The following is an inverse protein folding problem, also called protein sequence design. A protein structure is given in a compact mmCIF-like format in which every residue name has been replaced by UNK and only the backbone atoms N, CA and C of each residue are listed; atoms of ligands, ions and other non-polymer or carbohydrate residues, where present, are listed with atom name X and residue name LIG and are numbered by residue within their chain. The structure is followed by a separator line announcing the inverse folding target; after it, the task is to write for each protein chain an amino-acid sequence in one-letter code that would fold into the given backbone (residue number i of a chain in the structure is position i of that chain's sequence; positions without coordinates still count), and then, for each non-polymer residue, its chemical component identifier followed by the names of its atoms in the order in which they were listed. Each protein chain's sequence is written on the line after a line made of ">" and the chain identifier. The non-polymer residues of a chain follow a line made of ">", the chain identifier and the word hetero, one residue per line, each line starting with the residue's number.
data_IF_568262313149
#
_entry.id   IF_568262313149
#
_cell.length_a   1.000
_cell.length_b   1.000
_cell.length_c   1.000
_cell.angle_alpha   90.00
_cell.angle_beta   90.00
_cell.angle_gamma   90.00
#
_symmetry.space_group_name_H-M   'P 1'
#
loop_
_entity.id
_entity.type
_entity.pdbx_description
1 polymer ?
#
# COMPACT_ATOMS: atom_id res chain seq x y z
N UNK A 1 -33.87 15.25 16.92
CA UNK A 1 -33.43 13.84 16.92
C UNK A 1 -34.33 12.99 15.91
N UNK A 2 -34.41 13.19 14.78
CA UNK A 2 -35.79 12.20 13.99
C UNK A 2 -34.39 10.70 13.67
N UNK A 3 -35.09 9.31 13.56
CA UNK A 3 -34.54 8.49 12.90
C UNK A 3 -33.52 8.98 11.77
N UNK A 4 -34.08 9.63 10.88
CA UNK A 4 -32.95 10.25 9.90
C UNK A 4 -32.26 10.90 9.94
N UNK A 5 -31.78 11.95 10.79
CA UNK A 5 -31.00 12.69 10.96
C UNK A 5 -29.99 12.13 12.14
N UNK A 6 -30.48 10.66 12.64
CA UNK A 6 -29.60 9.63 12.91
C UNK A 6 -28.61 8.92 12.16
N UNK A 7 -29.31 7.80 11.07
CA UNK A 7 -28.60 7.39 9.90
C UNK A 7 -27.92 8.59 9.43
N UNK A 8 -27.84 9.64 8.59
CA UNK A 8 -27.23 10.73 7.86
C UNK A 8 -25.90 11.29 8.82
N UNK A 9 -26.25 11.12 10.29
CA UNK A 9 -25.12 11.30 10.72
C UNK A 9 -23.87 10.08 10.91
N UNK A 10 -24.28 9.00 11.00
CA UNK A 10 -23.54 7.88 10.65
C UNK A 10 -23.15 7.80 9.68
N UNK A 11 -23.59 7.95 8.69
CA UNK A 11 -23.17 8.14 7.30
C UNK A 11 -21.68 8.89 7.20
N UNK A 12 -22.28 10.26 7.54
CA UNK A 12 -21.19 11.24 7.55
C UNK A 12 -19.88 10.77 8.21
N UNK A 13 -20.21 10.07 9.63
CA UNK A 13 -19.11 9.09 10.62
C UNK A 13 -18.30 8.75 10.28
N UNK A 14 -18.74 7.56 8.61
CA UNK A 14 -18.18 6.21 8.54
C UNK A 14 -18.07 7.00 7.15
N UNK A 15 -17.82 7.85 6.47
CA UNK A 15 -16.99 8.13 5.52
C UNK A 15 -15.76 9.23 5.98
N UNK A 16 -16.03 10.35 7.26
CA UNK A 16 -14.96 10.66 7.64
C UNK A 16 -13.74 9.61 8.11
N UNK A 17 -14.53 8.25 9.21
CA UNK A 17 -13.65 7.11 8.91
C UNK A 17 -12.77 6.63 7.85
N UNK A 18 -13.31 6.72 6.95
CA UNK A 18 -12.71 6.18 5.61
C UNK A 18 -11.42 7.02 4.78
N UNK A 19 -12.00 8.54 5.66
CA UNK A 19 -11.08 9.10 4.95
C UNK A 19 -9.33 9.08 5.59
N UNK A 20 -9.66 8.87 7.43
CA UNK A 20 -8.57 8.54 8.08
C UNK A 20 -8.20 7.82 8.05
N UNK A 21 -8.88 6.56 7.30
CA UNK A 21 -7.81 5.31 7.17
C UNK A 21 -7.45 5.49 5.85
N UNK A 22 -7.61 6.12 4.95
CA UNK A 22 -6.93 6.09 3.63
C UNK A 22 -5.31 6.71 4.00
N UNK A 23 -5.93 7.97 5.00
CA UNK A 23 -4.69 8.97 5.14
C UNK A 23 -3.47 8.04 5.93
N UNK A 24 -4.14 7.11 6.89
CA UNK A 24 -3.26 6.70 7.34
C UNK A 24 -2.53 5.70 6.83
N UNK A 25 -3.11 4.84 5.78
CA UNK A 25 -2.65 3.84 4.74
C UNK A 25 -1.49 4.35 4.55
N UNK A 26 -1.75 5.82 3.75
CA UNK A 26 -0.85 6.63 2.81
C UNK A 26 0.20 6.97 3.76
N UNK A 27 0.36 7.42 4.92
CA UNK A 27 1.80 7.35 5.97
C UNK A 27 1.87 6.49 6.10
N UNK A 28 1.63 5.06 6.22
CA UNK A 28 2.42 3.87 6.98
C UNK A 28 3.16 3.66 5.42
N UNK A 29 2.48 3.30 4.48
CA UNK A 29 3.18 3.04 3.66
C UNK A 29 4.43 4.26 2.98
N UNK A 30 4.26 5.61 3.15
CA UNK A 30 5.29 6.41 3.00
C UNK A 30 6.58 5.90 4.08
N UNK A 31 6.14 5.71 5.43
CA UNK A 31 6.61 5.17 6.28
C UNK A 31 7.84 3.89 5.72
N UNK A 32 6.59 2.44 5.37
CA UNK A 32 7.17 1.40 4.89
C UNK A 32 8.40 0.75 4.06
N UNK A 33 7.92 2.37 3.00
CA UNK A 33 9.09 2.54 1.51
C UNK A 33 10.25 3.07 2.26
N UNK A 34 10.58 4.11 2.89
CA UNK A 34 11.39 4.73 3.54
C UNK A 34 12.33 3.77 4.09
N UNK A 35 11.48 2.76 5.20
CA UNK A 35 12.41 1.92 6.48
C UNK A 35 13.29 0.74 4.98
N UNK A 36 12.20 0.44 3.99
CA UNK A 36 12.65 -0.45 3.28
C UNK A 36 13.97 0.19 2.32
N UNK A 37 13.64 0.78 1.89
CA UNK A 37 15.06 1.93 1.47
C UNK A 37 16.48 1.86 1.74
N UNK A 38 16.16 2.17 3.41
CA UNK A 38 17.50 1.91 4.22
C UNK A 38 17.86 0.73 5.23
N UNK A 39 16.88 0.07 4.83
CA UNK A 39 17.25 -1.64 5.18
C UNK A 39 18.38 -2.11 5.04
N UNK A 40 19.09 -2.64 5.30
CA UNK A 40 20.24 -3.81 5.31
C UNK A 40 19.98 -5.08 4.42
N UNK A 41 18.81 -5.71 5.34
CA UNK A 41 18.19 -6.70 4.79
C UNK A 41 16.62 -6.62 4.66
N UNK A 42 15.93 -7.18 3.34
CA UNK A 42 15.00 -7.09 2.99
C UNK A 42 13.49 -7.57 4.29
N UNK A 43 12.93 -7.09 4.59
CA UNK A 43 11.85 -7.37 5.73
C UNK A 43 11.11 -8.66 5.66
N UNK A 44 11.10 -9.06 6.35
CA UNK A 44 10.65 -10.73 6.07
C UNK A 44 9.36 -10.89 6.35
N UNK A 45 8.63 -9.93 7.26
CA UNK A 45 7.10 -9.33 6.90
C UNK A 45 6.77 -9.04 6.48
N UNK A 46 7.21 -8.62 4.82
CA UNK A 46 6.09 -8.19 3.60
C UNK A 46 5.93 -9.28 2.84
N UNK A 47 6.58 -10.23 3.27
CA UNK A 47 5.67 -11.82 2.63
C UNK A 47 4.83 -12.80 3.57
N UNK A 48 3.66 -13.21 3.70
CA UNK A 48 3.11 -14.20 4.22
C UNK A 48 3.86 -15.26 3.93
N UNK A 49 4.10 -15.40 2.85
CA UNK A 49 4.61 -16.94 2.37
C UNK A 49 5.58 -17.27 2.62
N UNK A 50 6.23 -16.43 3.27
CA UNK A 50 8.19 -16.71 3.98
C UNK A 50 7.70 -16.71 5.04
N UNK A 51 6.85 -16.64 6.32
CA UNK A 51 6.26 -16.67 7.44
C UNK A 51 5.63 -18.72 6.87
N UNK A 52 4.75 -18.51 6.62
CA UNK A 52 4.33 -20.05 6.52
C UNK A 52 5.55 -20.41 6.12
N UNK A 53 6.55 -20.66 5.72
CA UNK A 53 7.54 -21.23 5.43
C UNK A 53 8.12 -21.73 6.67
N UNK A 54 8.34 -20.60 7.38
CA UNK A 54 9.11 -20.80 8.62
C UNK A 54 8.29 -21.46 9.69
N UNK A 55 6.53 -21.10 9.95
CA UNK A 55 5.98 -22.44 10.04
C UNK A 55 6.18 -23.97 10.15
N UNK A 56 6.12 -23.95 8.98
CA UNK A 56 6.30 -25.60 8.64
C UNK A 56 7.50 -26.49 8.56
N UNK A 57 8.90 -25.10 8.85
CA UNK A 57 10.26 -25.67 9.46
C UNK A 57 9.85 -26.15 10.88
N UNK A 58 9.29 -25.35 11.60
CA UNK A 58 9.37 -24.86 13.44
C UNK A 58 7.91 -26.33 13.49
N UNK A 59 7.16 -26.70 12.88
CA UNK A 59 6.37 -27.79 12.82
C UNK A 59 7.13 -28.93 12.61
N UNK A 60 7.84 -29.02 11.63
CA UNK A 60 8.95 -30.03 11.31
C UNK A 60 10.01 -30.35 12.19
N UNK A 61 10.52 -29.29 12.68
CA UNK A 61 11.62 -29.44 13.71
C UNK A 61 11.18 -30.14 14.97
N UNK A 62 9.72 -29.73 15.53
CA UNK A 62 8.60 -30.40 16.40
C UNK A 62 9.93 -30.10 17.83
N UNK A 63 10.84 -28.77 17.85
CA UNK A 63 11.55 -28.50 19.01
C UNK A 63 10.70 -28.41 20.12
N UNK A 64 11.25 -28.46 21.49
CA UNK A 64 10.30 -28.02 22.57
C UNK A 64 10.18 -26.37 22.70
N UNK A 65 8.82 -26.18 22.76
CA UNK A 65 8.02 -25.00 22.45
C UNK A 65 7.78 -24.78 21.25
N UNK A 66 7.63 -25.57 20.23
CA UNK A 66 7.53 -25.29 18.59
C UNK A 66 6.37 -24.35 18.86
N UNK A 67 4.90 -25.23 19.77
CA UNK A 67 3.67 -24.32 19.56
C UNK A 67 3.55 -23.28 20.13
N UNK A 68 4.11 -22.32 20.93
CA UNK A 68 4.23 -20.88 21.12
C UNK A 68 4.89 -20.27 20.29
N UNK A 69 6.02 -20.96 19.35
CA UNK A 69 6.81 -20.09 18.05
C UNK A 69 5.68 -20.34 17.19
N UNK A 70 5.25 -21.11 16.71
CA UNK A 70 3.93 -21.25 15.42
C UNK A 70 2.89 -19.93 15.96
N UNK A 71 2.49 -20.32 17.13
CA UNK A 71 1.45 -19.15 17.12
C UNK A 71 1.58 -17.57 17.50
N UNK A 72 3.04 -16.90 17.72
CA UNK A 72 3.87 -16.53 17.10
C UNK A 72 3.85 -16.07 16.15
N UNK A 73 4.36 -17.02 14.90
CA UNK A 73 4.36 -16.61 13.67
C UNK A 73 3.12 -16.70 12.91
N UNK A 74 2.28 -17.00 13.11
CA UNK A 74 0.52 -17.26 12.59
C UNK A 74 0.10 -15.23 13.19
N UNK A 75 0.33 -15.18 14.10
CA UNK A 75 0.00 -13.72 14.52
C UNK A 75 0.92 -12.72 13.81
N UNK A 76 2.00 -13.16 13.65
CA UNK A 76 3.19 -12.51 12.70
C UNK A 76 2.63 -12.09 11.28
N UNK A 77 2.27 -13.73 10.89
CA UNK A 77 1.49 -13.55 9.19
C UNK A 77 0.43 -12.40 8.87
N UNK A 78 -0.49 -12.42 10.45
CA UNK A 78 -1.96 -11.80 9.82
C UNK A 78 -1.09 -10.40 9.96
N UNK A 79 0.07 -10.43 10.36
CA UNK A 79 0.50 -8.52 10.55
C UNK A 79 0.97 -8.46 9.04
N UNK A 80 2.07 -9.00 8.78
CA UNK A 80 2.65 -9.20 7.58
C UNK A 80 1.97 -8.89 6.06
N UNK A 81 0.37 -9.69 5.93
CA UNK A 81 -0.77 -9.61 5.31
C UNK A 81 -1.09 -8.14 5.36
N UNK A 82 -1.33 -7.46 6.19
CA UNK A 82 -2.13 -6.21 6.56
C UNK A 82 -1.17 -5.27 6.04
N UNK A 83 0.25 -5.12 6.10
CA UNK A 83 1.31 -4.77 6.01
C UNK A 83 1.71 -4.57 4.25
N UNK A 84 1.37 -6.09 3.24
CA UNK A 84 1.58 -6.60 1.94
C UNK A 84 0.62 -5.53 1.35
N UNK A 85 -0.78 -5.64 1.88
CA UNK A 85 -1.89 -5.16 1.30
C UNK A 85 -1.73 -3.75 1.63
N UNK A 86 -1.19 -2.62 2.37
CA UNK A 86 -0.80 -1.57 2.35
C UNK A 86 0.33 -1.31 1.62
N UNK A 87 1.43 -1.63 1.56
CA UNK A 87 2.46 -1.62 0.61
C UNK A 87 1.99 -1.45 -0.67
N UNK A 88 1.26 -2.76 -1.17
CA UNK A 88 0.61 -2.60 -2.81
C UNK A 88 -0.23 -1.34 -3.20
N UNK A 89 -0.91 -0.92 -1.91
CA UNK A 89 -1.66 0.46 -2.41
C UNK A 89 -0.81 1.88 -2.76
N UNK A 90 0.54 1.10 -2.49
CA UNK A 90 1.77 2.88 -2.30
C UNK A 90 2.40 2.44 -3.73
N UNK A 91 2.03 1.27 -4.45
CA UNK A 91 2.79 0.89 -5.99
C UNK A 91 1.72 1.19 -6.62
N UNK A 92 0.55 1.43 -6.41
CA UNK A 92 -0.48 1.56 -7.42
C UNK A 92 -0.67 3.00 -7.25
N UNK A 93 -0.75 3.84 -6.32
CA UNK A 93 -0.74 5.22 -6.69
C UNK A 93 0.79 5.79 -7.40
N UNK A 94 2.06 5.30 -6.83
CA UNK A 94 2.95 5.90 -7.46
C UNK A 94 3.27 5.56 -8.82
N UNK A 95 2.33 4.43 -9.64
CA UNK A 95 2.35 3.73 -11.27
C UNK A 95 1.13 4.94 -11.97
N UNK A 96 0.14 5.41 -10.95
CA UNK A 96 -1.06 6.07 -11.42
C UNK A 96 -0.55 7.23 -11.54
N UNK A 97 0.18 7.64 -11.09
CA UNK A 97 1.37 9.12 -10.56
C UNK A 97 2.34 9.37 -11.34
N UNK A 98 2.89 8.41 -11.91
CA UNK A 98 4.07 8.11 -13.18
C UNK A 98 3.35 8.26 -14.70
N UNK A 99 1.93 7.84 -14.29
CA UNK A 99 1.19 7.94 -15.84
C UNK A 99 0.34 9.12 -16.01
N UNK A 100 0.34 10.12 -15.19
CA UNK A 100 -0.05 11.35 -15.35
C UNK A 100 0.24 11.82 -15.54
N UNK A 101 1.60 12.16 -14.94
CA UNK A 101 2.95 13.02 -15.14
C UNK A 101 3.42 12.68 -16.87
N UNK A 102 3.33 11.60 -16.96
CA UNK A 102 4.07 11.10 -18.59
C UNK A 102 2.56 11.57 -19.74
N UNK A 103 1.36 11.56 -19.46
CA UNK A 103 -0.01 11.98 -20.17
C UNK A 103 0.04 13.52 -20.49
N UNK A 104 0.84 14.43 -19.08
CA UNK A 104 0.86 15.54 -19.28
C UNK A 104 2.48 15.81 -20.15
N UNK A 105 3.47 15.10 -20.01
CA UNK A 105 4.48 15.39 -20.86
C UNK A 105 4.16 15.80 -22.82
N UNK A 106 3.16 13.93 -23.14
CA UNK A 106 3.17 14.03 -23.62
C UNK A 106 2.07 15.04 -25.05
N UNK A 107 1.13 15.11 -23.84
CA UNK A 107 0.42 16.28 -24.69
C UNK A 107 1.45 17.73 -24.64
N UNK A 108 2.03 18.43 -23.55
CA UNK A 108 3.12 19.46 -23.95
C UNK A 108 3.97 19.15 -24.98
N UNK A 109 4.57 17.86 -25.07
CA UNK A 109 4.74 17.77 -26.80
C UNK A 109 4.16 17.59 -28.06
N UNK A 110 3.22 17.40 -27.64
CA UNK A 110 1.81 17.53 -28.60
C UNK A 110 1.79 19.23 -29.39
N UNK A 111 1.63 19.66 -27.84
CA UNK A 111 1.26 21.48 -28.46
C UNK A 111 1.88 22.34 -28.88
N UNK A 112 3.29 21.50 -28.36
CA UNK A 112 4.72 22.46 -28.51
C UNK A 112 5.02 21.97 -30.17
N UNK A 113 4.90 20.98 -30.56
CA UNK A 113 5.28 20.81 -31.80
C UNK A 113 3.84 21.10 -33.31
N UNK A 114 2.83 21.30 -32.28
CA UNK A 114 1.88 21.69 -33.20
C UNK A 114 2.19 23.19 -33.28
N UNK A 115 2.49 23.97 -32.08
CA UNK A 115 2.72 25.51 -32.31
C UNK A 115 4.20 25.87 -33.16
N UNK A 116 5.19 24.59 -33.13
CA UNK A 116 6.34 24.95 -33.97
C UNK A 116 5.92 24.89 -35.66
N UNK A 117 5.02 23.98 -35.79
CA UNK A 117 4.97 23.45 -37.37
C UNK A 117 3.72 24.73 -37.58
N UNK A 118 3.12 25.56 -37.24
CA UNK A 118 2.41 26.72 -37.06
C UNK A 118 3.34 27.80 -37.58
N UNK A 119 4.13 27.79 -36.87
CA UNK A 119 5.10 28.93 -36.78
C UNK A 119 6.15 28.68 -38.32
N UNK A 120 6.55 27.47 -38.46
CA UNK A 120 7.35 27.23 -39.93
C UNK A 120 6.77 27.15 -40.86
N UNK A 121 5.13 27.60 -41.39
CA UNK A 121 4.52 27.62 -42.31
C UNK A 121 4.46 26.24 -43.25
N UNK A 122 3.16 25.79 -43.32
CA UNK A 122 2.71 24.63 -44.24
C UNK A 122 1.17 24.91 -43.93
#
# INVERSE_FOLDING_TARGET
>A
MTVQELIESQEEEIVHLEEMIVSFMDQSCHSLTRLQAIALSPNPLTTPDYIDMLIEGEKAEAKVGYQARVRSLEEMREKATIISRVAKRQKLTNTEEKLSREKEETQKKKAFLKKVGHFFGY
#
